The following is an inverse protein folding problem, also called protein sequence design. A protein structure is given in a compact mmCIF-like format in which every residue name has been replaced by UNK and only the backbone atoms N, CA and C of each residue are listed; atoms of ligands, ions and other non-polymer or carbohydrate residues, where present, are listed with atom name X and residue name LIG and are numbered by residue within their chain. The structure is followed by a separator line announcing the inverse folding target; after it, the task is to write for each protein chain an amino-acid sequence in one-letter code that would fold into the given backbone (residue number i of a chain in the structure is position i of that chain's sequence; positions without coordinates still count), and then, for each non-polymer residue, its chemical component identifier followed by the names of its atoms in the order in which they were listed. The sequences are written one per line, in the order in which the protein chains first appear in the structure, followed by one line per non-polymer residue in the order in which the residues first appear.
data_IF_788732527868
#
_entry.id   IF_788732527868
#
_cell.length_a   1.000
_cell.length_b   1.000
_cell.length_c   1.000
_cell.angle_alpha   90.00
_cell.angle_beta   90.00
_cell.angle_gamma   90.00
#
_symmetry.space_group_name_H-M   'P 1'
#
loop_
_entity.id
_entity.type
_entity.pdbx_description
1 polymer ?
#
# COMPACT_ATOMS: atom_id res chain seq x y z
N UNK A 1 -13.11 34.58 10.68
CA UNK A 1 -11.94 34.28 11.53
C UNK A 1 -11.45 33.43 10.55
N UNK A 2 -10.49 33.48 9.75
CA UNK A 2 -9.37 34.30 9.41
C UNK A 2 -8.68 34.41 8.23
N UNK A 3 -8.83 35.32 7.49
CA UNK A 3 -7.65 36.42 6.94
C UNK A 3 -6.98 35.50 5.95
N UNK A 4 -7.40 35.64 4.60
CA UNK A 4 -6.51 35.93 3.34
C UNK A 4 -5.06 36.13 4.04
N UNK A 5 -4.13 36.04 3.10
CA UNK A 5 -3.00 35.71 2.58
C UNK A 5 -2.41 35.51 1.14
N UNK A 6 -2.90 36.91 0.03
CA UNK A 6 -2.12 37.00 -1.07
C UNK A 6 -0.81 37.03 -0.60
N UNK A 7 0.17 36.20 -1.31
CA UNK A 7 1.70 36.98 -1.29
C UNK A 7 1.72 36.55 -2.76
N UNK A 8 2.11 37.19 -4.10
CA UNK A 8 2.51 37.30 -4.86
C UNK A 8 3.90 37.69 -4.81
N UNK A 9 4.91 36.60 -5.45
CA UNK A 9 6.60 37.15 -5.86
C UNK A 9 6.91 36.58 -6.92
N UNK A 10 6.61 37.87 -8.08
CA UNK A 10 6.97 37.93 -9.30
C UNK A 10 8.59 38.32 -9.39
N UNK A 11 9.53 37.32 -9.62
CA UNK A 11 11.23 37.94 -10.25
C UNK A 11 11.65 36.48 -11.24
N UNK A 12 11.31 37.14 -12.60
CA UNK A 12 12.52 37.48 -13.58
C UNK A 12 13.81 37.22 -13.36
N UNK A 13 14.06 36.05 -13.90
CA UNK A 13 15.12 35.74 -13.91
C UNK A 13 15.36 35.51 -15.69
N UNK A 14 15.68 36.36 -17.00
CA UNK A 14 16.21 36.02 -18.14
C UNK A 14 17.63 35.39 -18.21
N UNK A 15 18.04 34.58 -18.99
CA UNK A 15 18.93 33.42 -19.32
C UNK A 15 18.66 32.57 -20.57
N UNK A 16 19.05 33.34 -22.00
CA UNK A 16 19.15 33.10 -22.93
C UNK A 16 20.29 32.09 -23.80
N UNK A 17 20.29 30.95 -24.14
CA UNK A 17 21.41 30.79 -25.35
C UNK A 17 21.34 29.54 -25.68
N UNK A 18 20.43 29.21 -27.05
CA UNK A 18 20.90 28.26 -28.16
C UNK A 18 21.48 26.76 -28.39
N UNK A 19 20.67 26.20 -29.30
CA UNK A 19 20.29 25.02 -30.12
C UNK A 19 21.16 23.98 -30.10
N UNK A 20 21.21 22.59 -30.62
CA UNK A 20 20.80 22.40 -31.86
C UNK A 20 19.53 21.21 -32.13
N UNK A 21 18.24 20.90 -32.60
CA UNK A 21 18.14 19.80 -32.61
C UNK A 21 17.08 19.88 -33.68
N UNK A 22 17.44 19.24 -35.12
CA UNK A 22 16.84 19.35 -35.91
C UNK A 22 15.63 18.08 -36.29
N UNK A 23 14.20 18.05 -36.54
CA UNK A 23 13.77 17.08 -37.11
C UNK A 23 12.25 16.83 -36.31
N UNK A 24 11.27 16.63 -36.95
CA UNK A 24 9.91 16.39 -36.73
C UNK A 24 8.74 17.17 -36.61
N UNK A 25 8.44 17.56 -37.71
CA UNK A 25 6.86 18.27 -38.02
C UNK A 25 6.02 17.26 -37.76
N UNK A 26 4.92 18.05 -36.92
CA UNK A 26 3.83 17.31 -36.45
C UNK A 26 3.16 17.72 -36.03
N UNK A 27 2.49 18.39 -36.34
CA UNK A 27 0.61 19.19 -35.22
C UNK A 27 -0.30 18.97 -35.90
N UNK A 28 -1.42 18.28 -35.57
CA UNK A 28 -2.19 19.40 -34.70
C UNK A 28 -2.75 18.46 -33.35
N UNK A 29 -3.27 18.69 -32.66
CA UNK A 29 -4.11 18.25 -31.81
C UNK A 29 -5.33 18.40 -32.32
N UNK A 30 -5.95 17.36 -31.95
CA UNK A 30 -7.16 18.15 -30.88
C UNK A 30 -7.96 17.03 -29.86
N UNK A 31 -8.80 17.35 -28.29
CA UNK A 31 -9.36 16.37 -27.60
C UNK A 31 -8.38 15.66 -27.05
N UNK A 32 -8.22 16.82 -25.62
CA UNK A 32 -9.45 17.05 -24.55
C UNK A 32 -10.07 15.57 -24.24
N UNK A 33 -9.62 14.73 -23.98
CA UNK A 33 -10.09 13.69 -23.00
C UNK A 33 -9.38 13.81 -21.51
N UNK A 34 -10.10 14.29 -20.74
CA UNK A 34 -9.86 13.87 -19.23
C UNK A 34 -9.04 12.53 -18.83
N UNK A 35 -8.12 12.74 -18.37
CA UNK A 35 -7.98 10.89 -17.67
C UNK A 35 -8.73 11.10 -16.36
N UNK A 36 -9.56 9.42 -17.53
CA UNK A 36 -10.98 8.40 -16.72
C UNK A 36 -10.07 8.65 -15.50
N UNK A 37 -10.55 9.61 -13.77
CA UNK A 37 -9.86 8.98 -12.53
C UNK A 37 -10.36 7.63 -13.12
N UNK A 38 -9.81 7.11 -12.83
CA UNK A 38 -9.36 5.15 -12.13
C UNK A 38 -10.38 5.12 -11.14
N UNK A 39 -11.65 4.64 -11.26
CA UNK A 39 -12.75 4.47 -10.41
C UNK A 39 -11.39 3.65 -9.07
N UNK A 40 -11.31 3.89 -7.90
CA UNK A 40 -10.70 3.12 -7.15
C UNK A 40 -11.15 1.87 -7.14
N UNK A 41 -10.43 0.96 -7.78
CA UNK A 41 -10.51 -0.40 -7.90
C UNK A 41 -10.95 -0.63 -6.34
N UNK A 42 -11.95 -1.02 -6.25
CA UNK A 42 -12.88 -1.00 -5.12
C UNK A 42 -12.07 -2.99 -3.92
N UNK A 43 -11.48 -2.45 -2.84
CA UNK A 43 -10.38 -3.36 -2.15
C UNK A 43 -10.74 -4.75 -3.05
N UNK A 44 -9.77 -6.03 -2.81
CA UNK A 44 -9.79 -6.85 -3.73
C UNK A 44 -10.33 -7.90 -2.38
N UNK A 45 -11.42 -7.79 -2.08
CA UNK A 45 -11.83 -8.08 -0.73
C UNK A 45 -11.52 -9.72 -0.76
N UNK A 46 -10.61 -10.75 -0.40
CA UNK A 46 -10.77 -11.78 -0.53
C UNK A 46 -10.64 -12.61 0.72
N UNK A 47 -12.10 -13.43 0.80
CA UNK A 47 -12.88 -14.37 1.68
C UNK A 47 -11.73 -15.03 2.23
N UNK A 48 -11.60 -14.61 3.20
CA UNK A 48 -11.25 -15.36 3.96
C UNK A 48 -11.44 -16.83 5.04
N UNK A 49 -10.87 -18.15 4.25
CA UNK A 49 -11.41 -19.79 4.83
C UNK A 49 -11.31 -19.69 6.55
N UNK A 50 -11.93 -20.32 7.09
CA UNK A 50 -11.73 -20.68 8.87
C UNK A 50 -10.23 -20.63 8.93
N UNK A 51 -9.45 -21.65 8.00
CA UNK A 51 -7.99 -22.23 8.60
C UNK A 51 -7.54 -20.84 8.48
N UNK A 52 -7.48 -19.84 7.62
CA UNK A 52 -6.73 -18.38 7.23
C UNK A 52 -7.50 -17.71 8.11
N UNK A 53 -8.55 -17.99 9.04
CA UNK A 53 -8.81 -17.01 10.10
C UNK A 53 -8.51 -16.98 11.34
N UNK A 54 -8.05 -18.65 11.72
CA UNK A 54 -7.09 -19.25 12.75
C UNK A 54 -6.25 -18.61 12.73
N UNK A 55 -5.76 -18.75 11.70
CA UNK A 55 -3.68 -17.82 11.73
C UNK A 55 -3.98 -16.81 11.43
N UNK A 56 -4.65 -15.74 10.76
CA UNK A 56 -5.03 -14.07 11.00
C UNK A 56 -4.94 -13.84 12.82
N UNK A 57 -6.14 -14.60 13.18
CA UNK A 57 -6.43 -13.94 14.75
C UNK A 57 -5.27 -14.41 15.69
N UNK A 58 -4.29 -15.41 15.20
CA UNK A 58 -3.01 -15.26 16.24
C UNK A 58 -1.93 -14.35 15.76
N UNK A 59 -1.90 -13.78 14.58
CA UNK A 59 -1.01 -12.86 14.27
C UNK A 59 -1.89 -11.79 14.94
N UNK A 60 -2.91 -11.37 14.56
CA UNK A 60 -3.65 -9.91 15.75
C UNK A 60 -3.42 -10.14 16.94
N UNK A 61 -3.66 -11.27 17.68
CA UNK A 61 -3.19 -11.32 19.17
C UNK A 61 -1.53 -10.99 19.10
N UNK A 62 -0.58 -11.37 18.29
CA UNK A 62 0.60 -11.15 18.76
C UNK A 62 1.35 -9.59 18.52
N UNK A 63 0.13 -8.96 18.03
CA UNK A 63 0.04 -7.27 18.25
C UNK A 63 -0.34 -6.61 19.84
N UNK A 64 -1.15 -7.40 20.51
CA UNK A 64 -1.12 -7.35 21.60
C UNK A 64 -2.54 -7.08 21.58
N UNK A 65 -3.43 -6.51 20.79
CA UNK A 65 -4.53 -6.34 20.44
C UNK A 65 -5.72 -7.48 19.57
N UNK A 66 -6.77 -7.33 19.86
CA UNK A 66 -7.77 -8.37 19.24
C UNK A 66 -8.38 -7.58 18.65
N UNK A 67 -8.29 -6.45 17.60
CA UNK A 67 -9.12 -5.56 16.84
C UNK A 67 -9.30 -5.86 15.27
N UNK A 68 -8.79 -7.56 15.11
CA UNK A 68 -9.08 -7.80 13.04
C UNK A 68 -7.77 -7.27 12.84
N UNK A 69 -6.99 -6.44 12.80
CA UNK A 69 -5.94 -5.90 12.75
C UNK A 69 -4.25 -6.08 12.75
N UNK A 70 -4.47 -7.12 11.92
CA UNK A 70 -2.72 -7.47 11.72
C UNK A 70 -1.29 -6.48 11.64
N UNK A 71 -1.11 -5.53 12.80
CA UNK A 71 0.11 -4.59 12.69
C UNK A 71 1.10 -4.67 12.19
N UNK A 72 1.82 -6.45 12.84
CA UNK A 72 3.13 -6.55 12.11
C UNK A 72 2.88 -7.17 10.76
N UNK A 73 4.35 -6.77 9.77
CA UNK A 73 4.49 -7.30 8.59
C UNK A 73 4.43 -8.94 8.50
N UNK A 74 3.13 -9.49 7.77
CA UNK A 74 3.38 -10.85 7.41
C UNK A 74 4.46 -11.66 6.24
N UNK A 75 4.93 -10.98 5.40
CA UNK A 75 5.78 -10.96 4.77
C UNK A 75 7.18 -11.09 5.54
N UNK A 76 7.27 -10.45 6.27
CA UNK A 76 8.64 -10.35 6.90
C UNK A 76 8.49 -10.95 8.38
N UNK A 77 7.28 -12.56 7.84
CA UNK A 77 7.44 -12.69 9.18
C UNK A 77 6.74 -12.17 10.57
N UNK A 78 6.27 -11.22 10.84
CA UNK A 78 5.78 -10.51 11.98
C UNK A 78 6.80 -9.57 12.63
N UNK A 79 8.03 -9.64 11.90
CA UNK A 79 9.24 -9.24 12.75
C UNK A 79 9.61 -7.79 12.64
N UNK A 80 8.39 -7.56 12.26
CA UNK A 80 8.79 -5.65 11.84
C UNK A 80 7.33 -5.15 11.87
N UNK A 81 7.00 -4.08 11.87
CA UNK A 81 5.84 -3.05 11.65
C UNK A 81 5.26 -3.02 10.50
N UNK A 82 4.08 -3.08 10.03
CA UNK A 82 3.69 -2.51 9.10
C UNK A 82 3.03 -1.25 9.26
N UNK A 83 2.88 -0.46 8.21
CA UNK A 83 1.89 0.26 7.58
C UNK A 83 0.52 0.59 7.21
N UNK A 84 -0.46 1.18 7.99
CA UNK A 84 -1.42 1.05 7.12
C UNK A 84 -1.70 1.77 5.49
N UNK A 85 -0.80 2.53 5.07
CA UNK A 85 -0.67 2.82 3.53
C UNK A 85 -0.37 1.89 2.91
N UNK A 86 0.32 0.96 3.41
CA UNK A 86 0.35 -0.59 2.56
C UNK A 86 -0.57 -1.80 3.32
N UNK A 87 -2.08 -1.58 3.70
CA UNK A 87 -2.84 -2.39 3.66
C UNK A 87 -3.35 -3.38 2.80
N UNK A 88 -4.01 -4.54 3.18
CA UNK A 88 -4.38 -5.37 2.48
C UNK A 88 -6.02 -6.31 3.40
N UNK A 89 -6.70 -6.42 2.67
CA UNK A 89 -7.87 -6.88 3.23
C UNK A 89 -7.83 -8.31 3.15
N UNK A 90 -8.58 -9.21 4.12
CA UNK A 90 -8.80 -10.48 3.96
C UNK A 90 -9.78 -10.87 5.51
N UNK A 91 -11.15 -11.27 4.23
CA UNK A 91 -12.17 -11.51 4.84
C UNK A 91 -12.30 -9.90 5.75
N UNK A 92 -12.47 -10.37 7.36
CA UNK A 92 -12.56 -9.47 8.85
C UNK A 92 -11.20 -8.69 8.78
N UNK A 93 -10.16 -9.15 8.34
CA UNK A 93 -9.16 -8.94 8.88
C UNK A 93 -7.87 -8.03 8.17
N UNK A 94 -7.91 -6.55 8.79
CA UNK A 94 -6.71 -6.05 8.14
C UNK A 94 -5.47 -6.11 7.84
N UNK A 95 -4.46 -6.23 7.02
CA UNK A 95 -3.02 -6.95 7.13
C UNK A 95 -2.45 -5.56 6.98
N UNK A 96 -1.66 -5.42 7.61
CA UNK A 96 -0.07 -3.96 7.43
C UNK A 96 0.87 -4.80 7.09
N UNK A 97 1.34 -4.36 6.22
CA UNK A 97 2.69 -4.52 5.31
C UNK A 97 4.21 -3.17 5.85
N UNK A 98 5.04 -3.54 5.61
CA UNK A 98 6.09 -2.13 5.93
C UNK A 98 6.58 -2.05 4.56
N UNK A 99 6.32 -2.38 3.78
CA UNK A 99 6.92 -1.48 2.26
C UNK A 99 5.71 -2.60 1.35
N UNK A 100 5.35 -1.48 0.46
CA UNK A 100 4.42 -2.13 -0.96
C UNK A 100 4.70 -2.93 -1.76
N UNK A 101 6.45 -3.86 -1.47
CA UNK A 101 6.67 -4.72 -2.38
C UNK A 101 6.16 -5.90 -1.25
N UNK A 102 6.41 -5.57 0.06
CA UNK A 102 5.68 -6.82 0.91
C UNK A 102 4.46 -7.04 0.93
N UNK A 103 3.41 -6.08 0.47
CA UNK A 103 2.15 -5.97 0.25
C UNK A 103 2.08 -6.73 -1.32
N UNK A 104 2.66 -6.78 -2.07
CA UNK A 104 2.22 -7.19 -3.54
C UNK A 104 2.73 -8.75 -3.48
N UNK A 105 3.78 -8.95 -2.96
CA UNK A 105 4.43 -10.09 -2.67
C UNK A 105 3.37 -11.01 -2.14
N UNK A 106 2.54 -10.84 -0.73
CA UNK A 106 2.08 -11.37 -0.11
C UNK A 106 0.69 -11.43 -0.71
N UNK A 107 0.31 -10.89 -1.75
CA UNK A 107 -0.74 -10.28 -2.52
C UNK A 107 -0.92 -11.72 -3.57
N UNK A 108 0.30 -12.07 -4.01
CA UNK A 108 0.37 -12.75 -5.25
C UNK A 108 -0.49 -14.13 -5.05
N UNK A 109 -0.11 -15.02 -3.71
CA UNK A 109 -1.25 -15.99 -3.43
C UNK A 109 -1.52 -15.68 -1.89
N UNK A 110 -2.61 -14.90 -1.31
CA UNK A 110 -2.67 -14.68 -0.49
C UNK A 110 -2.91 -16.10 0.48
N UNK A 111 -4.01 -16.77 -0.11
CA UNK A 111 -4.50 -18.06 0.44
C UNK A 111 -3.19 -18.99 1.12
N UNK A 112 -1.77 -18.95 0.13
CA UNK A 112 -0.89 -19.81 0.58
C UNK A 112 0.28 -18.94 1.35
N UNK A 113 -0.31 -17.56 0.85
CA UNK A 113 0.93 -16.70 2.01
C UNK A 113 0.51 -16.59 3.69
N UNK A 114 -0.87 -16.57 4.05
CA UNK A 114 -1.50 -17.19 5.08
C UNK A 114 -1.61 -17.96 5.23
N UNK A 115 -1.82 -19.24 5.02
CA UNK A 115 -1.35 -20.60 5.26
C UNK A 115 -0.06 -20.36 5.65
N UNK A 116 0.91 -20.58 5.29
CA UNK A 116 2.70 -20.35 5.41
C UNK A 116 3.06 -19.11 6.34
N UNK A 117 2.37 -18.71 7.17
CA UNK A 117 2.60 -17.47 7.93
C UNK A 117 2.70 -18.55 8.93
N UNK A 118 4.09 -18.39 9.61
CA UNK A 118 4.57 -18.59 11.02
C UNK A 118 4.41 -17.79 12.02
N UNK A 119 3.48 -17.70 12.88
CA UNK A 119 3.16 -17.26 14.26
C UNK A 119 3.87 -18.03 14.98
N UNK A 120 4.36 -16.91 15.33
CA UNK A 120 5.20 -17.71 16.67
C UNK A 120 4.21 -17.65 18.09
N UNK A 121 4.26 -19.45 18.47
CA UNK A 121 3.13 -19.55 19.70
C UNK A 121 3.33 -18.13 20.78
N UNK A 122 2.02 -17.52 21.60
CA UNK A 122 1.69 -16.71 22.20
C UNK A 122 2.42 -17.20 24.07
N UNK A 123 2.98 -17.97 23.73
CA UNK A 123 3.79 -18.66 25.17
C UNK A 123 5.36 -18.47 24.88
N UNK A 124 6.14 -18.17 24.01
CA UNK A 124 6.86 -17.82 23.96
C UNK A 124 8.03 -19.20 23.32
N UNK A 125 7.32 -20.18 23.35
CA UNK A 125 7.83 -21.26 23.18
C UNK A 125 7.98 -21.98 21.36
N UNK A 126 8.59 -21.41 21.23
CA UNK A 126 9.55 -22.32 19.80
C UNK A 126 9.55 -23.43 19.85
N UNK A 127 8.43 -23.78 19.24
CA UNK A 127 8.37 -25.73 18.96
C UNK A 127 9.52 -25.92 17.93
N UNK A 128 10.51 -26.55 18.39
CA UNK A 128 11.62 -27.20 17.26
C UNK A 128 11.32 -28.25 15.94
#
# INVERSE_FOLDING_TARGET
MSTRMILAYVLLGAGMLVVSGCGGQGSPSPVASQPEARVPESPQEFDATPEMAAILAKADALDGQTDKIVSRCASCALGMDGSKEHSLHVGEYTMCFCTDDCKKAFSEDIAKSVLGLKVPAADGSDVP
#
